data_IF_755422020459
#
_entry.id   IF_755422020459
#
_cell.length_a   1.000
_cell.length_b   1.000
_cell.length_c   1.000
_cell.angle_alpha   90.00
_cell.angle_beta   90.00
_cell.angle_gamma   90.00
#
_symmetry.space_group_name_H-M   'P 1'
#
loop_
_entity.id
_entity.type
_entity.pdbx_description
1 polymer ?
#
# COMPACT_ATOMS: atom_id res chain seq x y z
N UNK A 1 -1.30 -6.17 13.49
CA UNK A 1 0.23 -6.59 13.31
C UNK A 1 0.50 -7.35 11.62
N UNK A 2 1.05 -6.95 10.60
CA UNK A 2 1.22 -7.49 9.86
C UNK A 2 2.99 -8.35 9.86
N UNK A 3 2.45 -9.92 9.28
CA UNK A 3 3.60 -11.47 10.10
C UNK A 3 4.83 -11.42 9.17
N UNK A 4 4.60 -10.79 7.42
CA UNK A 4 5.31 -11.52 6.47
C UNK A 4 6.61 -10.59 6.29
N UNK A 5 7.71 -11.58 6.24
CA UNK A 5 8.69 -10.95 5.95
C UNK A 5 9.53 -10.51 4.46
N UNK A 6 9.52 -9.32 4.50
CA UNK A 6 9.98 -8.74 3.05
C UNK A 6 10.88 -9.36 2.43
N UNK A 7 11.91 -8.69 3.10
CA UNK A 7 13.24 -9.19 2.84
C UNK A 7 13.49 -11.02 1.98
N UNK A 8 12.80 -11.71 3.21
CA UNK A 8 12.76 -13.08 2.75
C UNK A 8 12.14 -13.52 1.19
N UNK A 9 10.87 -12.40 1.60
CA UNK A 9 9.86 -12.60 0.19
C UNK A 9 11.05 -12.18 -1.11
N UNK A 10 11.37 -10.84 -0.78
CA UNK A 10 12.38 -10.20 -1.80
C UNK A 10 13.96 -11.50 -2.66
N UNK A 11 14.47 -11.91 -1.30
CA UNK A 11 15.34 -12.83 -1.46
C UNK A 11 15.05 -14.02 -2.48
N UNK A 12 14.05 -14.93 -2.25
CA UNK A 12 13.47 -16.25 -2.81
C UNK A 12 12.41 -15.82 -4.02
N UNK A 13 12.32 -14.59 -4.03
CA UNK A 13 11.45 -14.52 -6.13
C UNK A 13 12.41 -13.40 -6.58
N UNK A 14 13.06 -12.93 -6.11
CA UNK A 14 14.19 -11.92 -7.39
C UNK A 14 13.38 -10.84 -7.71
N UNK A 15 12.58 -10.38 -6.88
CA UNK A 15 11.75 -9.45 -6.72
C UNK A 15 11.49 -8.02 -6.25
N UNK A 16 11.57 -6.68 -6.26
CA UNK A 16 11.71 -6.07 -5.77
C UNK A 16 9.73 -5.89 -4.87
N UNK A 17 10.12 -6.05 -3.21
CA UNK A 17 9.05 -6.00 -2.74
C UNK A 17 8.78 -4.87 -1.28
N UNK A 18 7.63 -4.36 -1.74
CA UNK A 18 7.09 -3.07 -1.15
C UNK A 18 6.59 -3.37 0.34
N UNK A 19 6.51 -3.50 1.25
CA UNK A 19 5.36 -3.68 3.03
C UNK A 19 5.21 -2.66 3.50
N UNK A 20 4.86 -3.40 4.68
CA UNK A 20 4.60 -2.49 5.67
C UNK A 20 4.03 -1.31 6.14
N UNK A 21 3.22 -1.10 5.22
CA UNK A 21 2.10 0.41 4.79
C UNK A 21 1.43 0.67 6.02
N UNK A 22 0.70 -0.45 6.62
CA UNK A 22 -0.01 0.36 7.78
C UNK A 22 0.65 0.59 9.22
N UNK A 23 2.07 0.07 9.64
CA UNK A 23 3.10 0.82 10.38
C UNK A 23 3.33 2.05 10.04
N UNK A 24 3.39 2.56 8.48
CA UNK A 24 3.97 4.00 8.04
C UNK A 24 2.66 4.52 8.49
N UNK A 25 1.68 4.17 8.32
CA UNK A 25 0.27 5.07 8.56
C UNK A 25 0.37 5.82 9.63
N UNK A 26 0.49 4.21 10.78
CA UNK A 26 0.66 4.70 12.19
C UNK A 26 1.24 5.45 12.72
N UNK A 27 3.09 5.44 12.13
CA UNK A 27 3.76 6.37 12.40
C UNK A 27 3.56 7.82 12.05
N UNK A 28 2.76 8.03 11.09
CA UNK A 28 2.07 9.43 10.96
C UNK A 28 1.09 9.62 11.24
N UNK A 29 0.51 9.23 12.97
CA UNK A 29 -0.94 8.83 13.86
C UNK A 29 -1.90 8.82 12.92
N UNK A 30 -1.35 7.73 11.67
CA UNK A 30 -3.21 7.23 10.72
C UNK A 30 -3.85 6.02 11.49
N UNK A 31 -4.65 5.22 11.40
CA UNK A 31 -5.44 3.64 12.75
C UNK A 31 -4.38 2.66 11.75
N UNK A 32 -3.76 3.04 10.55
CA UNK A 32 -2.98 2.06 9.94
C UNK A 32 -4.58 1.10 8.81
N UNK A 33 -5.75 2.11 8.55
CA UNK A 33 -6.57 1.31 8.29
C UNK A 33 -7.70 2.37 7.76
N UNK A 34 -8.49 1.90 6.94
CA UNK A 34 -8.57 1.61 5.51
C UNK A 34 -7.54 2.11 5.16
N UNK A 35 -6.73 1.19 4.12
CA UNK A 35 -5.63 1.64 3.54
C UNK A 35 -5.88 2.31 1.63
N UNK A 36 -6.98 1.30 1.09
CA UNK A 36 -8.09 0.52 0.01
C UNK A 36 -8.30 2.42 -0.66
N UNK A 37 -8.83 3.61 0.74
CA UNK A 37 -9.72 4.81 -0.42
C UNK A 37 -8.74 5.11 -1.19
N UNK A 38 -7.43 5.70 -1.00
CA UNK A 38 -6.55 6.03 -1.72
C UNK A 38 -6.93 5.86 -2.77
N UNK A 39 -6.45 4.49 -3.20
CA UNK A 39 -6.41 3.68 -4.89
C UNK A 39 -7.61 4.28 -5.14
N UNK A 40 -9.20 3.78 -4.37
CA UNK A 40 -10.73 4.29 -5.15
C UNK A 40 -10.64 5.66 -5.48
N UNK A 41 -9.67 6.65 -5.12
CA UNK A 41 -9.61 7.88 -5.40
C UNK A 41 -8.68 8.20 -6.83
N UNK A 42 -7.62 7.57 -6.84
CA UNK A 42 -7.01 7.26 -7.84
C UNK A 42 -7.73 6.59 -9.00
N UNK A 43 -8.51 5.99 -9.12
CA UNK A 43 -9.58 5.19 -10.46
C UNK A 43 -10.17 5.86 -10.35
N UNK A 44 -11.42 5.74 -9.56
CA UNK A 44 -12.54 6.59 -9.86
C UNK A 44 -13.12 7.83 -9.64
N UNK A 45 -12.00 8.64 -9.20
CA UNK A 45 -12.32 10.31 -8.88
C UNK A 45 -11.88 10.72 -10.41
N UNK A 46 -11.55 9.99 -11.60
CA UNK A 46 -11.53 10.57 -12.80
C UNK A 46 -12.87 11.57 -13.28
N UNK A 47 -12.64 12.91 -12.92
CA UNK A 47 -13.69 13.46 -14.13
C UNK A 47 -13.32 13.30 -15.40
N UNK A 48 -14.45 13.10 -16.16
CA UNK A 48 -14.62 12.63 -17.39
C UNK A 48 -13.41 13.38 -18.26
N UNK A 49 -12.57 13.21 -18.55
CA UNK A 49 -11.59 13.26 -20.39
C UNK A 49 -11.50 12.28 -20.46
N UNK A 50 -12.32 11.84 -21.34
CA UNK A 50 -12.19 10.74 -22.37
C UNK A 50 -11.52 11.96 -23.86
N UNK A 51 -10.85 11.55 -24.62
CA UNK A 51 -9.36 12.27 -25.61
C UNK A 51 -9.91 13.79 -25.37
#
# INVERSE_FOLDING_TARGET
MQIGDMNLLAARTGITTVGDFRRKDMAFGGQGAPLVPAFHQAIFLTRIMPP
#
